data_IF_153704038951
#
_entry.id   IF_153704038951
#
_cell.length_a   1.000
_cell.length_b   1.000
_cell.length_c   1.000
_cell.angle_alpha   90.00
_cell.angle_beta   90.00
_cell.angle_gamma   90.00
#
_symmetry.space_group_name_H-M   'P 1'
#
loop_
_entity.id
_entity.type
_entity.pdbx_description
1 polymer ?
#
# COMPACT_ATOMS: atom_id res chain seq x y z
N UNK A 1 -13.42 9.00 -15.91
CA UNK A 1 -12.51 9.73 -15.29
C UNK A 1 -13.42 11.75 -15.13
N UNK A 2 -14.39 11.56 -16.18
CA UNK A 2 -15.45 13.15 -15.89
C UNK A 2 -16.16 13.09 -14.68
N UNK A 3 -16.45 12.09 -13.95
CA UNK A 3 -17.47 12.03 -12.42
C UNK A 3 -16.84 12.42 -11.49
N UNK A 4 -14.70 12.37 -11.11
CA UNK A 4 -14.57 12.66 -10.13
C UNK A 4 -14.46 14.31 -9.83
N UNK A 5 -15.35 14.41 -8.89
CA UNK A 5 -15.33 16.51 -8.10
C UNK A 5 -14.09 16.73 -8.10
N UNK A 6 -13.39 18.12 -8.22
CA UNK A 6 -12.34 18.63 -7.80
C UNK A 6 -11.97 18.70 -6.70
N UNK A 7 -12.52 18.34 -6.06
CA UNK A 7 -12.32 17.94 -3.97
C UNK A 7 -11.91 16.65 -3.73
N UNK A 8 -12.36 16.02 -4.67
CA UNK A 8 -12.06 14.52 -4.75
C UNK A 8 -10.39 14.23 -5.38
N UNK A 9 -9.87 15.28 -6.14
CA UNK A 9 -8.76 14.95 -7.13
C UNK A 9 -8.15 15.54 -5.95
N UNK A 10 -7.80 16.84 -4.82
CA UNK A 10 -7.00 17.29 -4.32
C UNK A 10 -7.10 16.52 -2.67
N UNK A 11 -8.65 16.37 -2.08
CA UNK A 11 -8.61 16.24 -0.71
C UNK A 11 -9.19 14.44 -0.64
N UNK A 12 -9.38 13.92 -1.17
CA UNK A 12 -9.89 12.18 -0.88
C UNK A 12 -9.04 11.90 -0.03
N UNK A 13 -9.80 11.17 0.88
CA UNK A 13 -9.21 10.58 1.93
C UNK A 13 -10.14 8.77 2.04
N UNK A 14 -11.20 8.93 2.08
CA UNK A 14 -12.25 7.88 2.61
C UNK A 14 -13.09 8.18 0.95
N UNK A 15 -13.41 6.84 0.31
CA UNK A 15 -13.17 5.38 1.11
C UNK A 15 -11.59 4.82 0.35
N UNK A 16 -10.62 5.47 0.35
CA UNK A 16 -9.51 4.75 -0.04
C UNK A 16 -8.13 4.65 0.91
N UNK A 17 -8.32 5.16 1.93
CA UNK A 17 -7.53 5.00 3.15
C UNK A 17 -7.97 3.48 3.42
N UNK A 18 -9.15 3.15 3.74
CA UNK A 18 -10.42 1.62 4.47
C UNK A 18 -10.37 1.20 3.08
N UNK A 19 -10.10 1.34 1.78
CA UNK A 19 -9.47 -0.19 0.99
C UNK A 19 -8.76 -1.10 0.83
N UNK A 20 -9.60 -2.02 1.11
CA UNK A 20 -8.57 -3.29 0.54
C UNK A 20 -8.77 -3.93 -0.73
N UNK A 21 -9.58 -3.33 -1.76
CA UNK A 21 -9.37 -3.58 -3.09
C UNK A 21 -7.86 -3.97 -3.89
N UNK A 22 -7.68 -4.65 -4.70
CA UNK A 22 -6.59 -5.03 -5.71
C UNK A 22 -6.77 -4.42 -6.63
N UNK A 23 -5.60 -3.30 -6.67
CA UNK A 23 -5.60 -2.53 -8.30
C UNK A 23 -4.59 -2.91 -8.85
N UNK A 24 -3.73 -4.14 -8.90
CA UNK A 24 -3.24 -4.65 -9.89
C UNK A 24 -1.07 -3.93 -9.80
N UNK A 25 -1.55 -3.16 -9.16
CA UNK A 25 -0.48 -2.00 -8.76
C UNK A 25 0.04 -1.63 -7.10
N UNK A 26 0.73 -1.42 -6.71
CA UNK A 26 1.05 -0.79 -5.47
C UNK A 26 0.58 0.46 -5.86
N UNK A 27 0.20 1.81 -4.87
CA UNK A 27 -0.27 2.79 -4.98
C UNK A 27 0.37 3.55 -4.05
N UNK A 28 1.43 4.39 -4.19
CA UNK A 28 2.17 5.06 -3.07
C UNK A 28 1.54 6.25 -3.46
N UNK A 29 1.49 6.75 -1.99
CA UNK A 29 0.97 8.15 -1.87
C UNK A 29 1.12 8.90 -0.56
N UNK A 30 0.91 9.80 -0.27
CA UNK A 30 0.91 11.14 0.77
C UNK A 30 -0.30 11.52 1.36
N UNK A 31 0.24 13.17 1.85
CA UNK A 31 -1.24 13.82 1.97
C UNK A 31 -1.78 13.92 2.99
N UNK A 32 -1.67 12.83 3.77
CA UNK A 32 -2.49 12.34 5.39
C UNK A 32 -1.44 11.94 6.00
N UNK A 33 -0.83 12.13 6.95
CA UNK A 33 0.40 11.98 8.27
C UNK A 33 -0.21 10.98 8.78
N UNK A 34 0.67 9.79 8.48
CA UNK A 34 0.98 8.81 9.50
C UNK A 34 0.73 8.89 10.98
N UNK A 35 -0.12 8.52 12.03
CA UNK A 35 -0.02 9.10 13.68
C UNK A 35 1.09 8.67 14.35
N UNK A 36 1.79 7.42 13.58
CA UNK A 36 3.20 6.98 14.51
C UNK A 36 4.41 7.33 13.51
N UNK A 37 4.11 8.54 12.65
CA UNK A 37 5.01 9.13 12.07
C UNK A 37 6.36 8.05 11.60
N UNK A 38 5.52 6.86 10.97
CA UNK A 38 6.16 5.60 10.25
C UNK A 38 5.54 5.10 8.71
N UNK A 39 6.33 5.37 7.80
CA UNK A 39 5.26 4.45 6.29
C UNK A 39 4.56 3.36 6.69
N UNK A 40 2.93 3.39 6.25
CA UNK A 40 2.11 2.91 6.66
C UNK A 40 2.00 1.51 4.72
N UNK A 41 2.91 0.80 5.31
CA UNK A 41 2.93 -0.54 4.13
C UNK A 41 1.46 -1.42 3.98
N UNK A 42 0.72 -1.20 2.82
CA UNK A 42 -0.20 -2.37 2.92
C UNK A 42 0.29 -2.98 1.69
N UNK A 43 -0.99 -4.07 1.60
CA UNK A 43 -1.17 -5.20 0.01
C UNK A 43 -1.28 -4.27 -0.90
N UNK A 44 -1.84 -3.12 -0.65
CA UNK A 44 -2.49 -2.47 -2.26
C UNK A 44 -2.16 -0.94 -2.26
N UNK A 45 -1.33 -0.51 -1.07
CA UNK A 45 -0.85 0.78 -0.83
C UNK A 45 -0.12 1.30 -0.20
N UNK A 46 0.81 2.16 -0.33
CA UNK A 46 1.94 2.32 0.76
C UNK A 46 2.25 4.04 1.21
N UNK A 47 1.59 4.39 2.36
CA UNK A 47 1.70 5.88 2.68
C UNK A 47 3.05 5.87 2.72
N UNK A 48 3.71 7.35 2.59
CA UNK A 48 5.38 8.22 2.76
C UNK A 48 5.09 9.12 3.76
N UNK A 49 3.94 9.60 3.92
CA UNK A 49 3.67 10.86 4.43
C UNK A 49 3.39 10.61 6.27
N UNK A 50 4.96 10.51 6.57
CA UNK A 50 5.54 10.59 8.29
C UNK A 50 5.54 11.98 8.78
N UNK A 51 4.44 13.03 8.24
CA UNK A 51 4.55 14.15 8.76
C UNK A 51 5.52 15.03 8.94
N UNK A 52 6.30 15.29 7.68
CA UNK A 52 7.91 16.03 7.76
C UNK A 52 6.97 17.08 8.08
N UNK A 53 6.39 18.00 7.96
CA UNK A 53 5.72 19.37 8.11
C UNK A 53 5.64 19.23 9.68
N UNK A 54 5.83 18.41 10.21
CA UNK A 54 5.02 18.67 11.71
C UNK A 54 6.34 18.31 12.54
N UNK A 55 7.31 18.24 12.16
CA UNK A 55 8.05 17.08 12.77
C UNK A 55 8.73 15.45 13.64
N UNK A 56 8.04 15.04 11.82
CA UNK A 56 8.35 13.75 11.52
C UNK A 56 9.49 13.76 10.78
N UNK A 57 10.04 12.54 10.28
CA UNK A 57 11.16 12.52 9.32
C UNK A 57 10.29 12.68 7.74
N UNK A 58 11.11 13.51 7.30
CA UNK A 58 11.21 13.05 5.49
C UNK A 58 11.65 11.35 5.07
N UNK A 59 11.02 10.73 4.48
CA UNK A 59 10.80 9.35 4.53
C UNK A 59 10.96 9.00 2.95
N UNK A 60 11.35 8.28 2.11
CA UNK A 60 11.57 8.07 1.20
C UNK A 60 11.24 6.51 0.93
N UNK A 61 10.94 6.03 -0.27
CA UNK A 61 11.07 4.44 -0.17
C UNK A 61 11.78 3.80 -1.48
N UNK A 62 13.04 3.10 -1.11
CA UNK A 62 13.86 2.62 -2.69
C UNK A 62 13.01 1.41 -2.55
N UNK A 63 13.06 1.51 -4.17
CA UNK A 63 12.40 -0.03 -5.04
C UNK A 63 13.69 -0.50 -6.21
N UNK A 64 13.87 -1.79 -5.76
CA UNK A 64 14.26 -2.62 -6.62
C UNK A 64 13.66 -3.32 -7.84
N UNK A 65 14.01 -3.25 -8.87
CA UNK A 65 13.13 -3.89 -9.99
C UNK A 65 12.68 -5.46 -9.68
N UNK A 66 11.89 -5.47 -10.99
CA UNK A 66 10.18 -6.64 -10.60
C UNK A 66 10.02 -6.97 -8.67
N UNK A 67 10.47 -6.02 -7.68
CA UNK A 67 9.44 -6.02 -6.53
C UNK A 67 8.03 -5.03 -6.89
N UNK A 68 7.21 -5.51 -6.50
CA UNK A 68 5.90 -4.21 -5.63
C UNK A 68 6.07 -3.69 -4.95
N UNK A 69 6.65 -4.33 -3.46
CA UNK A 69 7.41 -3.95 -2.58
C UNK A 69 8.41 -2.77 -2.41
N UNK A 70 8.75 -2.23 -1.49
CA UNK A 70 9.96 -1.05 -1.12
C UNK A 70 10.97 -2.26 -0.69
N UNK A 71 12.08 -1.95 -1.48
CA UNK A 71 13.52 -2.91 -0.82
C UNK A 71 13.79 -1.73 0.46
N UNK A 72 14.04 -0.81 0.99
CA UNK A 72 14.27 0.24 1.89
C UNK A 72 13.04 1.17 2.23
N UNK A 73 12.76 1.42 3.24
CA UNK A 73 12.00 3.14 3.92
C UNK A 73 13.95 3.52 4.22
N UNK A 74 14.05 4.86 3.49
CA UNK A 74 14.67 6.14 3.65
C UNK A 74 14.67 6.94 4.62
N UNK A 75 15.37 7.95 5.43
CA UNK A 75 15.13 8.99 6.35
C UNK A 75 15.79 10.02 6.08
N UNK A 76 15.38 11.30 6.47
CA UNK A 76 16.17 12.25 6.32
C UNK A 76 17.79 12.64 6.97
N UNK A 77 17.45 11.64 8.62
CA UNK A 77 18.51 11.58 9.02
C UNK A 77 19.62 10.85 8.84
N UNK A 78 19.35 10.18 7.67
CA UNK A 78 20.11 8.76 6.57
C UNK A 78 20.11 7.59 7.06
N UNK A 79 19.08 7.50 8.15
CA UNK A 79 18.65 6.32 9.12
C UNK A 79 18.13 5.29 7.66
N UNK A 80 18.60 4.04 7.02
CA UNK A 80 17.33 2.84 6.79
C UNK A 80 17.11 1.72 7.67
N UNK A 81 15.63 2.22 7.20
CA UNK A 81 14.29 1.17 7.93
C UNK A 81 14.03 -0.17 6.94
N UNK A 82 14.14 -1.32 7.72
CA UNK A 82 13.48 -2.61 7.06
C UNK A 82 12.48 -2.50 6.83
N UNK A 83 12.46 -3.05 5.61
CA UNK A 83 10.91 -2.82 5.05
C UNK A 83 10.58 -4.38 5.67
N UNK A 84 9.70 -4.24 7.03
CA UNK A 84 8.84 -5.48 7.52
C UNK A 84 7.89 -6.43 6.22
N UNK A 85 8.26 -7.48 5.70
CA UNK A 85 7.70 -8.42 5.04
C UNK A 85 6.23 -8.01 5.39
N UNK A 86 5.15 -7.46 4.40
CA UNK A 86 3.42 -7.25 4.15
C UNK A 86 2.72 -8.80 5.24
N UNK A 87 2.98 -8.57 6.86
CA UNK A 87 2.67 -9.28 7.58
C UNK A 87 2.76 -10.57 6.83
N UNK A 88 3.33 -11.78 7.28
CA UNK A 88 3.86 -12.74 6.29
C UNK A 88 2.22 -13.55 6.34
N UNK A 89 1.56 -13.68 7.49
CA UNK A 89 0.77 -13.97 7.75
C UNK A 89 -0.81 -13.52 7.25
N UNK A 90 -0.99 -12.54 6.87
CA UNK A 90 -1.65 -11.13 6.18
C UNK A 90 -1.76 -12.03 4.52
N UNK A 91 -0.64 -11.75 4.55
CA UNK A 91 -0.03 -11.26 2.67
C UNK A 91 0.00 -13.01 2.10
N UNK A 92 0.19 -14.16 2.99
CA UNK A 92 0.37 -15.34 2.88
C UNK A 92 -1.62 -15.99 2.79
N UNK A 93 -2.28 -15.39 3.68
CA UNK A 93 -3.73 -16.02 3.90
C UNK A 93 -4.24 -14.98 2.76
N UNK A 94 -3.98 -14.11 2.29
CA UNK A 94 -4.71 -12.92 1.08
C UNK A 94 -4.08 -13.73 0.09
N UNK A 95 -3.12 -14.30 -0.38
CA UNK A 95 -2.30 -15.24 -1.87
C UNK A 95 -3.47 -16.70 -1.71
N UNK A 96 -3.37 -17.56 0.05
CA UNK A 96 -3.89 -18.49 -0.43
C UNK A 96 -5.42 -18.66 -0.76
N UNK A 97 -6.50 -17.38 -0.15
CA UNK A 97 -7.54 -16.84 -0.22
C UNK A 97 -7.64 -16.77 -1.81
N UNK A 98 -6.75 -15.86 -2.47
CA UNK A 98 -6.54 -15.96 -3.86
C UNK A 98 -7.17 -17.23 -4.97
N UNK A 99 -5.81 -18.06 -4.14
CA UNK A 99 -5.76 -19.54 -5.00
C UNK A 99 -7.06 -20.13 -4.36
N UNK A 100 -8.05 -19.89 -3.86
CA UNK A 100 -8.77 -20.82 -3.23
C UNK A 100 -10.36 -20.07 -4.06
N UNK A 101 -10.29 -18.88 -4.47
CA UNK A 101 -11.05 -18.56 -5.28
C UNK A 101 -11.43 -18.86 -6.64
N UNK A 102 -10.26 -18.76 -6.99
CA UNK A 102 -9.32 -18.69 -8.45
C UNK A 102 -9.70 -20.38 -8.80
N UNK A 103 -9.85 -21.42 -7.81
CA UNK A 103 -10.28 -23.20 -7.97
C UNK A 103 -11.52 -22.75 -8.05
N UNK A 104 -12.39 -22.20 -6.76
CA UNK A 104 -14.19 -22.35 -7.35
C UNK A 104 -14.44 -21.91 -8.30
N UNK A 105 -13.80 -20.88 -8.99
CA UNK A 105 -14.15 -20.33 -10.29
C UNK A 105 -13.84 -21.12 -12.00
N UNK A 106 -13.03 -21.82 -11.34
CA UNK A 106 -12.39 -22.89 -12.33
C UNK A 106 -13.18 -24.35 -12.61
N UNK A 107 -14.50 -24.52 -11.99
CA UNK A 107 -15.05 -25.39 -11.93
C UNK A 107 -16.88 -25.06 -12.42
N UNK A 108 -16.48 -25.01 -13.82
CA UNK A 108 -17.43 -25.15 -14.07
C UNK A 108 -17.78 -26.35 -14.76
N UNK A 109 -19.12 -27.24 -14.13
CA UNK A 109 -19.43 -28.35 -14.83
C UNK A 109 -18.77 -29.33 -15.69
N UNK A 110 -18.53 -30.81 -14.56
CA UNK A 110 -18.21 -31.82 -15.24
C UNK A 110 -19.70 -32.63 -15.68
N UNK A 111 -20.03 -31.91 -17.47
CA UNK A 111 -20.80 -32.66 -17.86
C UNK A 111 -20.34 -34.05 -18.71
#
# INVERSE_FOLDING_TARGET
MELQEENDLLWMREPFLSSQAEHGFLVVHGHTPTKNLKPDLRHNRLNLDTGACFGGPLTAAAFIDAARVPAAFVFDDGQIGEVEALDTKTARLEVIRRIAEARRKKSPGNE
#
